data_IF_706956033777
#
_entry.id   IF_706956033777
#
_cell.length_a   1.000
_cell.length_b   1.000
_cell.length_c   1.000
_cell.angle_alpha   90.00
_cell.angle_beta   90.00
_cell.angle_gamma   90.00
#
_symmetry.space_group_name_H-M   'P 1'
#
loop_
_entity.id
_entity.type
_entity.pdbx_description
1 polymer ?
#
# COMPACT_ATOMS: atom_id res chain seq x y z
N UNK A 1 8.74 4.24 -16.08
CA UNK A 1 8.43 5.78 -14.53
C UNK A 1 9.29 6.65 -15.11
N UNK A 2 9.22 7.73 -15.48
CA UNK A 2 9.69 9.17 -15.27
C UNK A 2 9.73 10.27 -14.52
N UNK A 3 7.95 10.41 -13.90
CA UNK A 3 7.57 11.09 -12.67
C UNK A 3 8.02 10.87 -11.66
N UNK A 4 7.97 9.76 -10.96
CA UNK A 4 8.58 9.41 -9.21
C UNK A 4 9.16 10.67 -8.80
N UNK A 5 8.94 11.09 -7.52
CA UNK A 5 10.17 12.00 -7.46
C UNK A 5 11.57 11.21 -6.65
N UNK A 6 12.24 11.25 -7.17
CA UNK A 6 13.50 10.47 -6.61
C UNK A 6 13.53 10.53 -4.93
N UNK A 7 13.68 11.83 -4.17
CA UNK A 7 13.38 11.24 -2.96
C UNK A 7 12.36 10.24 -1.86
N UNK A 8 11.66 9.89 -2.81
CA UNK A 8 10.95 8.67 -2.34
C UNK A 8 11.26 7.49 -2.71
N UNK A 9 12.25 7.51 -3.75
CA UNK A 9 12.91 5.85 -4.48
C UNK A 9 12.45 4.79 -3.49
N UNK A 10 13.13 4.71 -2.52
CA UNK A 10 13.27 3.52 -1.30
C UNK A 10 11.63 2.82 -1.33
N UNK A 11 10.56 3.95 -1.35
CA UNK A 11 9.37 3.45 -1.29
C UNK A 11 8.69 3.05 -2.88
N UNK A 12 9.11 2.98 -3.84
CA UNK A 12 8.55 2.69 -4.66
C UNK A 12 7.83 1.86 -5.07
N UNK A 13 8.32 0.62 -4.62
CA UNK A 13 8.06 -0.88 -4.99
C UNK A 13 6.03 -1.12 -4.26
N UNK A 14 6.38 0.33 -2.70
CA UNK A 14 4.86 -0.29 -2.10
C UNK A 14 3.79 0.97 -2.68
N UNK A 15 4.07 1.68 -4.21
CA UNK A 15 3.48 2.48 -4.55
C UNK A 15 2.74 1.66 -5.78
N UNK A 16 3.78 1.06 -6.47
CA UNK A 16 3.70 -0.26 -7.74
C UNK A 16 3.07 -1.27 -7.04
N UNK A 17 2.75 -1.94 -6.17
CA UNK A 17 1.96 -3.16 -5.40
C UNK A 17 0.60 -2.23 -5.26
N UNK A 18 0.48 -1.23 -4.70
CA UNK A 18 -0.79 -0.35 -4.53
C UNK A 18 -1.25 -0.21 -5.65
N UNK A 19 -0.47 0.21 -7.63
CA UNK A 19 -1.13 0.46 -8.05
C UNK A 19 -1.26 -0.73 -9.17
N UNK A 20 -0.92 -1.96 -9.10
CA UNK A 20 -0.90 -3.18 -9.25
C UNK A 20 -2.17 -3.93 -8.91
N UNK A 21 -2.60 -3.26 -7.18
CA UNK A 21 -3.59 -3.95 -6.86
C UNK A 21 -5.07 -2.87 -6.98
N UNK A 22 -4.82 -2.08 -7.72
CA UNK A 22 -5.68 -1.12 -8.01
C UNK A 22 -6.68 -1.64 -8.68
N UNK A 23 -8.20 -1.34 -8.20
CA UNK A 23 -9.01 -2.24 -8.73
C UNK A 23 -10.22 -2.28 -9.02
N UNK A 24 -11.66 -2.99 -9.23
CA UNK A 24 -12.76 -2.79 -8.54
C UNK A 24 -12.82 -4.44 -7.50
N UNK A 25 -11.82 -4.82 -7.27
CA UNK A 25 -11.91 -6.43 -6.46
C UNK A 25 -11.92 -5.59 -4.90
N UNK A 26 -12.54 -5.77 -3.78
CA UNK A 26 -12.81 -4.76 -2.50
C UNK A 26 -11.62 -5.52 -1.57
N UNK A 27 -10.93 -6.47 -1.98
CA UNK A 27 -9.81 -7.55 -1.30
C UNK A 27 -8.36 -6.45 -1.51
N UNK A 28 -8.44 -6.59 -3.07
CA UNK A 28 -7.20 -5.80 -4.19
C UNK A 28 -7.40 -4.17 -3.29
N UNK A 29 -8.72 -3.46 -3.74
CA UNK A 29 -8.46 -2.17 -2.67
C UNK A 29 -8.34 -2.10 -1.16
N UNK A 30 -8.29 -3.24 -0.51
CA UNK A 30 -7.90 -3.28 0.79
C UNK A 30 -6.14 -3.26 0.65
N UNK A 31 -5.67 -4.20 0.37
CA UNK A 31 -4.60 -4.27 -0.28
C UNK A 31 -3.58 -2.74 -0.79
N UNK A 32 -3.87 -2.50 -1.31
CA UNK A 32 -3.53 -1.46 -2.03
C UNK A 32 -3.95 0.20 -1.10
N UNK A 33 -4.78 0.06 -0.43
CA UNK A 33 -5.15 1.28 0.49
C UNK A 33 -3.94 1.42 1.72
N UNK A 34 -3.77 -0.32 2.28
CA UNK A 34 -2.68 0.43 3.03
C UNK A 34 -1.05 0.15 3.33
N UNK A 35 -0.67 -0.27 1.20
CA UNK A 35 0.37 0.29 0.80
C UNK A 35 0.68 1.38 0.58
N UNK A 36 -0.28 2.16 0.16
CA UNK A 36 -0.64 3.68 -0.70
C UNK A 36 -0.61 4.51 1.00
N UNK A 37 -1.68 4.06 1.64
CA UNK A 37 -0.86 4.42 3.03
C UNK A 37 0.05 4.61 3.86
N UNK A 38 1.19 3.40 4.02
CA UNK A 38 2.14 3.34 4.26
C UNK A 38 3.35 4.43 3.63
N UNK A 39 2.77 4.87 2.53
CA UNK A 39 3.93 4.86 1.47
C UNK A 39 3.37 6.69 1.96
N UNK A 40 2.25 7.12 1.82
CA UNK A 40 1.98 8.35 2.17
C UNK A 40 2.83 8.94 3.52
N UNK A 41 2.52 8.28 4.74
CA UNK A 41 3.31 8.43 5.79
C UNK A 41 4.37 8.60 5.69
N UNK A 42 5.34 8.11 5.04
CA UNK A 42 7.23 7.34 4.58
C UNK A 42 7.12 8.73 3.69
N UNK A 43 5.77 8.89 2.33
CA UNK A 43 6.66 10.04 2.03
C UNK A 43 6.55 11.85 2.78
N UNK A 44 5.30 11.89 3.48
CA UNK A 44 5.22 13.06 4.90
C UNK A 44 6.20 13.11 5.92
N UNK A 45 6.79 12.11 5.89
CA UNK A 45 8.23 12.01 6.84
C UNK A 45 9.19 12.35 6.02
N UNK A 46 9.04 12.50 4.92
CA UNK A 46 10.19 12.88 3.87
C UNK A 46 10.72 14.32 3.97
N UNK A 47 9.19 14.69 3.39
CA UNK A 47 8.79 15.96 2.83
C UNK A 47 8.96 16.93 3.95
N UNK A 48 9.06 16.00 5.71
CA UNK A 48 9.49 17.43 7.06
C UNK A 48 11.16 17.52 6.80
N UNK A 49 11.73 16.61 6.20
CA UNK A 49 13.31 17.09 6.04
C UNK A 49 13.55 18.05 5.26
N UNK A 50 14.70 19.34 6.02
CA UNK A 50 14.94 20.52 5.14
C UNK A 50 15.10 19.77 3.37
N UNK A 51 14.47 20.82 2.79
CA UNK A 51 15.47 21.04 0.94
C UNK A 51 14.00 19.23 0.40
N UNK A 52 13.50 19.25 0.99
CA UNK A 52 12.91 17.87 0.39
C UNK A 52 11.33 18.26 0.08
N UNK A 53 10.77 19.60 0.38
CA UNK A 53 9.57 19.98 -0.06
C UNK A 53 9.59 20.72 -0.93
N UNK A 54 9.01 20.32 -2.02
CA UNK A 54 8.88 20.92 -3.83
C UNK A 54 7.49 21.05 -3.94
N UNK A 55 7.16 21.39 -5.10
CA UNK A 55 5.82 21.67 -5.85
C UNK A 55 5.78 20.30 -6.39
N UNK A 56 6.82 19.77 -6.85
CA UNK A 56 6.89 18.48 -7.06
C UNK A 56 5.73 17.82 -6.86
N UNK A 57 7.23 17.29 -5.38
CA UNK A 57 7.02 16.12 -4.39
C UNK A 57 5.94 16.23 -3.57
N UNK A 58 5.21 17.96 -3.15
CA UNK A 58 4.19 18.17 -2.39
C UNK A 58 2.99 17.49 -3.51
N UNK A 59 3.05 17.80 -4.82
CA UNK A 59 1.63 17.39 -5.62
C UNK A 59 1.64 15.79 -5.65
N UNK A 60 2.87 15.21 -5.84
CA UNK A 60 2.54 13.78 -5.69
C UNK A 60 2.38 13.43 -4.27
N UNK A 61 2.66 13.65 -3.60
CA UNK A 61 1.80 13.03 -2.25
C UNK A 61 0.64 13.59 -2.05
N UNK A 62 0.30 14.60 -2.43
CA UNK A 62 -1.29 15.26 -2.43
C UNK A 62 -2.25 14.35 -3.34
N UNK A 63 -1.71 13.71 -4.72
CA UNK A 63 -2.22 13.01 -5.29
C UNK A 63 -2.86 11.84 -5.09
N UNK A 64 -1.71 11.06 -4.16
CA UNK A 64 -1.88 9.86 -3.60
C UNK A 64 -2.63 9.75 -2.24
N UNK A 65 -2.40 10.68 -1.76
CA UNK A 65 -3.56 10.77 -0.77
C UNK A 65 -5.06 11.16 -1.22
N UNK A 66 -5.34 11.47 -2.23
CA UNK A 66 -6.99 12.15 -2.99
C UNK A 66 -7.01 10.73 -2.97
N UNK A 67 -6.25 9.70 -3.90
CA UNK A 67 -6.37 8.19 -4.20
C UNK A 67 -6.63 7.22 -2.71
N UNK A 68 -5.87 7.59 -1.98
CA UNK A 68 -6.50 7.05 -0.58
C UNK A 68 -8.17 7.50 0.13
N UNK A 69 -8.48 8.67 0.03
CA UNK A 69 -9.83 9.18 -0.02
C UNK A 69 -11.02 8.65 -0.51
N UNK A 70 -10.47 8.55 -2.24
CA UNK A 70 -11.61 7.67 -3.06
C UNK A 70 -11.48 6.29 -2.47
N UNK A 71 -10.51 5.59 -2.08
CA UNK A 71 -10.66 4.29 -1.95
C UNK A 71 -11.32 3.90 -0.05
N UNK A 72 -11.24 4.72 0.59
CA UNK A 72 -12.14 5.12 1.68
C UNK A 72 -13.54 5.19 1.17
N UNK A 73 -13.82 5.83 0.19
CA UNK A 73 -15.52 5.89 0.33
C UNK A 73 -15.82 5.00 -0.17
N UNK A 74 -15.23 3.91 -1.16
CA UNK A 74 -15.49 2.57 -1.66
C UNK A 74 -15.49 1.65 -0.50
N UNK A 75 -14.86 1.34 0.19
CA UNK A 75 -14.68 0.17 1.09
C UNK A 75 -15.03 1.29 2.59
N UNK A 76 -15.73 1.22 2.84
CA UNK A 76 -16.61 1.79 4.75
C UNK A 76 -15.73 0.95 5.13
N UNK A 77 -15.09 1.54 6.45
CA UNK A 77 -14.23 1.64 7.57
C UNK A 77 -12.89 0.83 7.32
N UNK A 78 -12.47 1.10 6.19
CA UNK A 78 -11.16 0.70 5.97
C UNK A 78 -9.97 1.49 6.90
N UNK A 79 -10.67 2.89 6.88
CA UNK A 79 -9.40 3.79 7.29
C UNK A 79 -9.73 3.48 9.07
N UNK A 80 -10.34 2.63 9.43
CA UNK A 80 -10.61 2.66 11.19
C UNK A 80 -9.65 1.79 11.69
N UNK A 81 -9.30 1.53 13.20
CA UNK A 81 -8.30 1.23 13.63
C UNK A 81 -9.01 -0.38 13.49
N UNK A 82 -9.86 -0.74 13.08
CA UNK A 82 -10.61 -2.51 13.29
C UNK A 82 -10.22 -2.75 11.63
N UNK A 83 -10.68 -2.22 10.72
CA UNK A 83 -9.70 -2.52 9.36
C UNK A 83 -8.46 -2.84 9.43
N UNK A 84 -7.80 -1.85 9.98
CA UNK A 84 -6.51 -2.19 9.98
C UNK A 84 -6.00 -3.79 10.93
N UNK A 85 -6.33 -3.74 11.86
CA UNK A 85 -5.91 -5.22 12.86
C UNK A 85 -6.99 -6.10 12.29
N UNK A 86 -7.79 -6.19 10.91
CA UNK A 86 -8.26 -7.43 10.56
C UNK A 86 -7.12 -7.45 9.47
N UNK A 87 -6.85 -6.60 8.55
CA UNK A 87 -5.60 -6.68 7.70
C UNK A 87 -4.50 -7.44 8.08
N UNK A 88 -3.61 -6.57 9.11
CA UNK A 88 -3.16 -7.51 9.79
C UNK A 88 -2.76 -8.43 10.17
N UNK A 89 -3.90 -8.60 10.63
CA UNK A 89 -4.22 -10.64 11.20
C UNK A 89 -4.41 -11.54 9.90
N UNK A 90 -4.92 -10.82 8.35
CA UNK A 90 -5.41 -11.63 7.19
C UNK A 90 -3.55 -11.92 7.05
N UNK A 91 -2.69 -10.83 6.85
CA UNK A 91 -1.64 -11.28 6.43
C UNK A 91 -0.54 -12.24 7.03
N UNK A 92 -0.80 -12.10 9.01
CA UNK A 92 0.13 -12.33 9.55
C UNK A 92 -0.55 -14.48 9.95
N UNK A 93 -1.84 -14.17 9.66
CA UNK A 93 -1.95 -15.96 9.86
C UNK A 93 -2.52 -16.31 8.44
N UNK A 94 -2.79 -15.56 7.47
CA UNK A 94 -2.67 -16.57 5.90
C UNK A 94 -1.57 -16.62 5.43
N UNK A 95 -0.73 -15.72 5.48
CA UNK A 95 0.98 -16.32 4.85
C UNK A 95 1.40 -16.87 6.13
N UNK A 96 1.15 -17.30 7.12
CA UNK A 96 2.02 -18.68 8.09
C UNK A 96 1.06 -19.99 7.47
N UNK A 97 -0.07 -19.92 7.33
CA UNK A 97 -0.66 -20.70 6.50
C UNK A 97 -0.51 -20.96 5.30
N UNK A 98 0.01 -19.94 4.60
CA UNK A 98 0.31 -19.91 3.05
C UNK A 98 1.87 -20.89 2.97
N UNK A 99 3.04 -20.03 3.87
CA UNK A 99 4.05 -21.01 4.14
C UNK A 99 4.40 -22.75 4.48
N UNK A 100 3.02 -22.88 5.74
CA UNK A 100 3.26 -23.93 5.47
C UNK A 100 2.78 -25.19 4.63
N UNK A 101 1.49 -24.57 3.68
CA UNK A 101 0.66 -24.69 2.39
C UNK A 101 2.41 -25.20 1.42
N UNK A 102 3.58 -24.20 0.96
CA UNK A 102 4.40 -24.12 0.09
C UNK A 102 5.51 -24.77 0.80
N UNK A 103 5.62 -25.05 1.86
CA UNK A 103 6.57 -25.87 2.44
C UNK A 103 6.32 -27.67 3.02
N UNK A 104 5.15 -27.77 2.32
CA UNK A 104 4.55 -28.67 2.48
C UNK A 104 4.60 -29.77 1.16
N UNK A 105 5.37 -28.71 0.15
CA UNK A 105 5.28 -29.13 -1.33
C UNK A 105 4.64 -29.88 -2.17
N UNK A 106 3.27 -29.65 -1.91
CA UNK A 106 2.18 -30.40 -2.85
C UNK A 106 1.69 -30.01 -4.44
N UNK A 107 3.05 -29.51 -4.98
CA UNK A 107 3.39 -29.30 -6.03
C UNK A 107 4.50 -30.43 -7.16
N UNK A 108 3.48 -31.99 -6.40
CA UNK A 108 4.17 -33.07 -7.11
C UNK A 108 2.98 -32.57 -8.58
N UNK A 109 3.57 -32.48 -9.28
CA UNK A 109 2.60 -32.70 -10.73
C UNK A 109 3.46 -33.67 -11.21
N UNK A 110 3.00 -34.76 -11.59
CA UNK A 110 3.79 -35.85 -12.33
C UNK A 110 3.63 -35.42 -13.59
#
# INVERSE_FOLDING_TARGET
>A
MSDYPQVFIEYADYLQLATELSGSDPLNLVASYYCRYYWAKKAGEILKQPGNMTNQTYSYLSNQVNILNEIKQTVTGIGDSKGRELFLKFIAKDMKEIEEIDGQQQYEME
#
